data_IF_253282275511
#
_entry.id   IF_253282275511
#
_cell.length_a   1.000
_cell.length_b   1.000
_cell.length_c   1.000
_cell.angle_alpha   90.00
_cell.angle_beta   90.00
_cell.angle_gamma   90.00
#
_symmetry.space_group_name_H-M   'P 1'
#
loop_
_entity.id
_entity.type
_entity.pdbx_description
1 polymer ?
#
# COMPACT_ATOMS: atom_id res chain seq x y z
N UNK A 1 -14.17 12.58 20.72
CA UNK A 1 -13.65 11.23 20.60
C UNK A 1 -13.57 10.46 19.33
N UNK A 2 -12.35 10.31 18.73
CA UNK A 2 -10.89 10.54 18.78
C UNK A 2 -10.32 9.68 17.77
N UNK A 3 -9.89 10.46 16.57
CA UNK A 3 -8.77 9.66 15.83
C UNK A 3 -7.81 10.37 15.85
N UNK A 4 -6.74 9.69 16.71
CA UNK A 4 -5.56 9.96 17.06
C UNK A 4 -4.16 10.43 15.80
N UNK A 5 -3.99 11.29 15.66
CA UNK A 5 -3.08 11.09 15.19
C UNK A 5 -1.78 10.38 14.54
N UNK A 6 -0.98 9.85 13.66
CA UNK A 6 0.22 10.68 13.40
C UNK A 6 0.90 11.50 12.01
N UNK A 7 1.62 12.12 11.80
CA UNK A 7 1.77 12.84 11.04
C UNK A 7 2.17 11.92 9.92
N UNK A 8 1.53 12.45 8.64
CA UNK A 8 2.52 11.66 7.23
C UNK A 8 3.35 13.32 7.21
N UNK A 9 4.34 12.73 7.55
CA UNK A 9 5.88 13.81 7.23
C UNK A 9 6.18 13.97 6.02
N UNK A 10 5.73 14.86 5.36
CA UNK A 10 5.81 15.27 4.33
C UNK A 10 7.31 14.98 3.85
N UNK A 11 7.76 13.79 3.39
CA UNK A 11 8.90 13.44 2.55
C UNK A 11 8.57 12.83 0.84
N UNK A 12 8.63 13.65 -0.02
CA UNK A 12 8.81 12.97 -1.26
C UNK A 12 8.18 12.01 -2.03
N UNK A 13 7.84 12.72 -3.31
CA UNK A 13 7.07 11.96 -4.37
C UNK A 13 6.28 10.89 -4.40
N UNK A 14 5.91 10.38 -4.01
CA UNK A 14 4.14 9.68 -4.50
C UNK A 14 3.50 10.43 -4.42
N UNK A 15 2.42 10.25 -5.15
CA UNK A 15 1.19 11.19 -5.14
C UNK A 15 0.13 11.06 -4.07
N UNK A 16 -0.23 11.89 -3.40
CA UNK A 16 -0.49 11.70 -2.13
C UNK A 16 -2.52 10.93 -2.54
N UNK A 17 -2.78 11.16 -3.83
CA UNK A 17 -4.04 10.60 -4.61
C UNK A 17 -3.71 9.22 -4.29
N UNK A 18 -2.90 8.55 -5.02
CA UNK A 18 -2.44 6.84 -4.90
C UNK A 18 -2.24 6.68 -3.54
N UNK A 19 -1.68 6.99 -2.56
CA UNK A 19 -1.28 6.53 -1.76
C UNK A 19 -3.04 6.62 -0.52
N UNK A 20 -3.54 7.27 -0.86
CA UNK A 20 -5.38 7.26 -0.30
C UNK A 20 -5.60 5.86 -0.40
N UNK A 21 -6.11 5.99 -2.74
CA UNK A 21 -6.63 4.52 -3.30
C UNK A 21 -5.94 3.60 -2.34
N UNK A 22 -4.59 3.21 -2.29
CA UNK A 22 -3.98 2.01 -1.42
C UNK A 22 -4.51 1.71 0.09
N UNK A 23 -4.40 2.82 0.30
CA UNK A 23 -4.92 2.96 2.04
C UNK A 23 -6.05 2.44 2.27
N UNK A 24 -6.89 2.89 1.35
CA UNK A 24 -8.56 2.51 1.10
C UNK A 24 -8.63 0.77 0.59
N UNK A 25 -8.18 0.52 -0.22
CA UNK A 25 -7.80 -0.87 -0.59
C UNK A 25 -6.90 -1.96 0.72
N UNK A 26 -5.69 -1.53 1.39
CA UNK A 26 -5.23 -1.97 2.63
C UNK A 26 -6.37 -2.15 3.61
N UNK A 27 -7.16 -1.18 3.75
CA UNK A 27 -8.49 -0.67 5.66
C UNK A 27 -9.37 -1.76 4.95
N UNK A 28 -9.91 -1.79 3.62
CA UNK A 28 -10.57 -2.87 3.26
C UNK A 28 -10.17 -4.03 3.28
N UNK A 29 -9.12 -4.50 3.91
CA UNK A 29 -8.85 -5.79 4.54
C UNK A 29 -8.96 -7.19 3.64
N UNK A 30 -9.55 -6.95 2.65
CA UNK A 30 -9.81 -8.13 2.03
C UNK A 30 -9.68 -7.13 0.11
N UNK A 31 -9.48 -8.47 -0.34
CA UNK A 31 -10.01 -7.94 -1.89
C UNK A 31 -11.08 -8.36 -2.39
N UNK A 32 -12.28 -7.97 -2.01
CA UNK A 32 -13.31 -8.69 -2.92
C UNK A 32 -13.82 -8.68 -3.98
N UNK A 33 -13.29 -9.95 -4.69
CA UNK A 33 -13.49 -10.13 -5.56
C UNK A 33 -12.44 -9.68 -7.29
N UNK A 34 -12.03 -10.40 -7.77
CA UNK A 34 -11.49 -10.17 -9.14
C UNK A 34 -10.84 -8.44 -9.66
N UNK A 35 -9.79 -7.61 -8.39
CA UNK A 35 -9.32 -6.91 -9.02
C UNK A 35 -8.45 -8.11 -10.05
N UNK A 36 -8.10 -7.89 -11.15
CA UNK A 36 -7.65 -8.42 -11.86
C UNK A 36 -6.06 -7.97 -12.07
N UNK A 37 -5.87 -6.34 -11.00
CA UNK A 37 -4.82 -5.87 -11.21
C UNK A 37 -4.75 -5.85 -9.33
N UNK A 38 -4.86 -6.03 -8.95
CA UNK A 38 -4.45 -6.07 -7.10
C UNK A 38 -3.87 -7.60 -6.81
N UNK A 39 -2.79 -7.58 -6.47
CA UNK A 39 -2.16 -9.16 -5.71
C UNK A 39 -2.30 -8.25 -3.99
N UNK A 40 -2.46 -9.77 -3.36
CA UNK A 40 -2.69 -9.30 -1.86
C UNK A 40 -1.94 -10.52 -1.14
N UNK A 41 -1.44 -9.97 -0.18
CA UNK A 41 -1.06 -11.31 0.30
C UNK A 41 -0.95 -11.56 1.98
N UNK A 42 -2.10 -12.22 2.35
CA UNK A 42 -2.24 -12.60 3.64
C UNK A 42 -1.05 -13.49 4.31
N UNK A 43 0.18 -13.30 5.15
CA UNK A 43 0.55 -14.36 5.93
C UNK A 43 0.90 -14.85 7.27
N UNK A 44 -0.11 -14.06 7.78
CA UNK A 44 -0.32 -14.88 9.15
C UNK A 44 -2.03 -14.99 9.25
N UNK A 45 -2.90 -15.10 8.28
CA UNK A 45 -4.21 -15.47 8.27
C UNK A 45 -5.45 -15.17 9.31
N UNK A 46 -4.65 -13.50 9.76
CA UNK A 46 -5.64 -12.61 10.27
C UNK A 46 -6.76 -12.04 9.55
N UNK A 47 -6.83 -12.29 8.46
CA UNK A 47 -8.13 -11.92 7.72
C UNK A 47 -7.75 -10.03 7.15
N UNK A 48 -6.61 -10.03 7.24
CA UNK A 48 -5.74 -8.71 7.11
C UNK A 48 -5.19 -8.75 5.79
N UNK A 49 -4.12 -8.03 5.07
CA UNK A 49 -3.35 -8.19 4.49
C UNK A 49 -2.56 -7.22 4.69
N UNK A 50 -1.05 -8.44 4.43
CA UNK A 50 0.22 -7.65 5.16
C UNK A 50 1.05 -7.45 3.66
N UNK A 51 0.70 -7.72 2.29
CA UNK A 51 1.29 -7.01 1.32
C UNK A 51 0.20 -6.54 0.33
N UNK A 52 -0.11 -5.69 -0.36
CA UNK A 52 -1.12 -5.15 -1.38
C UNK A 52 -0.11 -4.68 -2.35
N UNK A 53 -0.05 -5.27 -4.17
CA UNK A 53 0.48 -4.93 -4.98
C UNK A 53 -0.78 -4.74 -5.73
N UNK A 54 -0.77 -2.84 -6.39
CA UNK A 54 -1.51 -3.05 -7.24
C UNK A 54 -1.07 -2.25 -8.54
N UNK A 55 -1.55 -2.59 -9.76
CA UNK A 55 -1.51 -2.40 -11.25
C UNK A 55 -2.35 -1.66 -10.96
N UNK A 56 -2.17 -0.04 -11.33
CA UNK A 56 -2.76 1.28 -11.88
C UNK A 56 -3.22 1.31 -13.17
N UNK A 57 -2.23 0.93 -14.25
CA UNK A 57 -1.80 1.55 -15.50
C UNK A 57 -2.48 -0.07 -16.38
N UNK A 58 -2.39 -0.97 -15.64
CA UNK A 58 -3.29 -2.46 -15.94
C UNK A 58 -2.46 -2.98 -17.68
N UNK A 59 -1.22 -2.68 -17.37
CA UNK A 59 -0.28 -3.23 -17.77
C UNK A 59 0.29 -4.52 -17.43
N UNK A 60 -0.15 -4.97 -16.45
CA UNK A 60 0.40 -6.20 -15.95
C UNK A 60 1.71 -6.30 -14.60
N UNK A 61 2.54 -5.06 -14.84
CA UNK A 61 3.15 -4.56 -13.58
C UNK A 61 2.67 -4.35 -12.66
N UNK A 62 3.24 -3.88 -11.55
CA UNK A 62 3.20 -3.54 -10.21
C UNK A 62 3.14 -1.98 -9.54
N UNK A 63 2.42 -1.45 -10.06
CA UNK A 63 2.58 0.04 -9.99
C UNK A 63 2.77 0.75 -8.37
N UNK A 64 2.50 0.15 -7.29
CA UNK A 64 2.28 0.35 -6.08
C UNK A 64 2.85 -0.78 -5.38
N UNK A 65 3.28 -0.88 -4.11
CA UNK A 65 3.56 -2.50 -3.43
C UNK A 65 3.78 -1.30 -1.84
N UNK A 66 2.91 -1.80 -0.94
CA UNK A 66 2.40 -1.34 0.18
C UNK A 66 3.04 -2.58 1.16
N UNK A 67 2.96 -2.65 2.57
CA UNK A 67 3.66 -4.02 3.14
C UNK A 67 2.94 -3.58 4.51
N UNK A 68 2.75 -4.14 5.12
CA UNK A 68 2.87 -3.69 6.77
C UNK A 68 3.57 -5.13 7.19
N UNK A 69 4.89 -4.44 7.68
CA UNK A 69 5.55 -5.85 8.91
C UNK A 69 5.58 -6.31 9.56
N UNK A 70 4.49 -5.05 10.48
CA UNK A 70 4.53 -5.46 12.02
C UNK A 70 3.11 -6.09 12.32
N UNK A 71 1.98 -6.56 11.44
CA UNK A 71 0.64 -6.73 11.36
C UNK A 71 -0.06 -6.24 12.51
N UNK A 72 0.71 -4.72 12.34
CA UNK A 72 -0.77 -3.73 12.90
C UNK A 72 -2.04 -3.38 12.60
N UNK A 73 -2.16 -3.88 11.32
CA UNK A 73 -3.15 -3.53 10.46
C UNK A 73 -2.87 -1.68 10.15
N UNK A 74 -1.60 -1.65 9.79
CA UNK A 74 -1.49 0.01 9.32
C UNK A 74 0.09 -0.54 8.63
N UNK A 75 0.25 0.08 7.24
CA UNK A 75 1.03 -0.09 6.38
C UNK A 75 2.84 0.72 7.34
N UNK A 76 3.25 -0.29 6.88
CA UNK A 76 4.55 0.41 7.42
C UNK A 76 5.55 1.06 6.33
N UNK A 77 5.41 0.42 5.03
CA UNK A 77 6.06 0.58 3.66
C UNK A 77 5.11 0.92 3.12
N UNK A 78 5.47 2.30 1.60
CA UNK A 78 4.78 1.98 0.36
C UNK A 78 6.00 2.17 -0.24
N UNK A 79 5.93 1.71 -1.66
CA UNK A 79 7.22 1.31 -2.62
C UNK A 79 5.64 1.55 -4.47
N UNK A 80 6.55 3.04 -4.35
CA UNK A 80 5.67 3.27 -6.05
C UNK A 80 6.77 2.59 -7.39
N UNK A 81 6.32 1.96 -8.34
CA UNK A 81 7.12 2.64 -9.63
C UNK A 81 5.92 3.43 -10.39
N UNK A 82 6.92 4.91 -10.65
CA UNK A 82 6.19 5.57 -11.63
C UNK A 82 6.48 6.09 -13.07
N UNK A 83 7.44 4.76 -13.49
CA UNK A 83 7.76 4.36 -14.84
C UNK A 83 7.17 3.53 -15.42
N UNK A 84 6.85 2.26 -14.77
CA UNK A 84 6.18 0.99 -15.35
C UNK A 84 7.69 0.46 -15.87
N UNK A 85 8.21 0.39 -15.26
CA UNK A 85 9.81 -0.19 -15.89
C UNK A 85 10.13 -1.51 -15.34
N UNK A 86 9.40 -1.69 -13.93
CA UNK A 86 9.36 -3.17 -13.01
C UNK A 86 10.36 -2.42 -12.05
N UNK A 87 10.92 -1.24 -11.50
CA UNK A 87 11.19 -0.57 -10.57
C UNK A 87 10.62 -0.11 -9.93
N UNK A 88 11.11 0.13 -8.37
CA UNK A 88 10.81 0.99 -7.27
C UNK A 88 11.25 2.40 -7.54
N UNK A 89 10.74 3.27 -8.07
CA UNK A 89 11.59 4.74 -7.89
C UNK A 89 11.58 5.48 -6.41
N UNK A 90 10.36 5.27 -6.37
CA UNK A 90 9.91 5.68 -4.68
C UNK A 90 9.57 4.81 -4.04
N UNK A 91 10.45 5.23 -2.32
CA UNK A 91 9.66 4.37 -1.54
C UNK A 91 9.86 5.12 0.13
N UNK A 92 8.40 5.29 0.11
CA UNK A 92 8.48 5.55 1.62
C UNK A 92 8.16 4.92 2.93
N UNK A 93 8.95 4.81 3.70
CA UNK A 93 8.69 3.82 4.92
C UNK A 93 8.10 4.46 5.91
N UNK A 94 7.04 4.88 6.79
CA UNK A 94 6.56 5.26 7.75
C UNK A 94 6.89 4.70 8.90
N UNK A 95 7.98 5.62 9.88
CA UNK A 95 8.23 5.29 11.05
C UNK A 95 7.32 5.49 11.84
N UNK A 96 6.72 4.59 12.79
CA UNK A 96 6.06 4.95 13.67
C UNK A 96 6.35 4.76 14.92
N UNK A 97 5.68 6.06 15.48
CA UNK A 97 6.75 6.39 16.66
C UNK A 97 5.74 6.41 18.29
#
# INVERSE_FOLDING_TARGET
MGKDKQGTENDSLISADRIQKVKETFDKGRIDGDLSNTVSIDTNDDGRLDTVGVDMTGDGEIDTIIIDSNHDGRLDTIAEDTTGDGTFDSKLTIKKK
#
